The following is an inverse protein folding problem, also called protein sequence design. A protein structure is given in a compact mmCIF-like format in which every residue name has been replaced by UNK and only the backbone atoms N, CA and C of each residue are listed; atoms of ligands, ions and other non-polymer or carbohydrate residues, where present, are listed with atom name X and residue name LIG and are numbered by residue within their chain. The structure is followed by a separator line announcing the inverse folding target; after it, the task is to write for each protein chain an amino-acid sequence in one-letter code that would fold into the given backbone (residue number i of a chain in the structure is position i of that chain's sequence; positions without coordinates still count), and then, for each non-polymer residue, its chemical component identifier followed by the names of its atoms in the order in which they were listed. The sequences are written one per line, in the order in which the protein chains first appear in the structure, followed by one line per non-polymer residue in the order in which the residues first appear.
data_IF_102778541834
#
_entry.id   IF_102778541834
#
_cell.length_a   1.000
_cell.length_b   1.000
_cell.length_c   1.000
_cell.angle_alpha   90.00
_cell.angle_beta   90.00
_cell.angle_gamma   90.00
#
_symmetry.space_group_name_H-M   'P 1'
#
loop_
_entity.id
_entity.type
_entity.pdbx_description
1 polymer ?
#
# COMPACT_ATOMS: atom_id res chain seq x y z
N UNK A 1 19.23 -8.75 9.12
CA UNK A 1 19.64 -8.21 7.89
C UNK A 1 19.92 -7.19 7.55
N UNK A 2 19.15 -6.31 7.58
CA UNK A 2 19.46 -5.03 7.22
C UNK A 2 20.60 -4.24 8.47
N UNK A 3 20.35 -4.81 9.99
CA UNK A 3 21.44 -4.19 10.78
C UNK A 3 22.83 -4.40 10.41
N UNK A 4 22.89 -5.49 9.98
CA UNK A 4 23.62 -6.37 9.97
C UNK A 4 24.67 -6.15 8.96
N UNK A 5 24.22 -6.10 8.14
CA UNK A 5 24.88 -5.32 6.89
C UNK A 5 25.36 -4.10 6.74
N UNK A 6 25.05 -3.06 7.54
CA UNK A 6 25.07 -1.90 8.01
C UNK A 6 25.86 -1.76 9.44
N UNK A 7 26.09 -2.72 9.73
CA UNK A 7 27.01 -3.28 11.35
C UNK A 7 26.15 -2.45 12.65
N UNK A 8 24.84 -2.10 12.35
CA UNK A 8 24.41 -1.04 13.35
C UNK A 8 23.48 -1.94 14.53
N UNK A 9 23.07 -1.18 16.01
CA UNK A 9 22.34 -1.86 16.32
C UNK A 9 20.74 -1.33 15.82
N UNK A 10 19.66 -1.96 16.02
CA UNK A 10 18.55 -1.60 15.36
C UNK A 10 17.86 -0.33 16.11
N UNK A 11 18.25 0.30 17.37
CA UNK A 11 18.08 1.34 17.94
C UNK A 11 18.95 2.48 17.07
N UNK A 12 20.01 2.31 17.13
CA UNK A 12 20.59 3.60 16.15
C UNK A 12 20.12 2.71 14.86
N UNK A 13 19.67 2.34 13.85
CA UNK A 13 19.20 2.50 12.49
C UNK A 13 18.02 2.94 13.03
N UNK A 14 17.20 2.79 13.64
CA UNK A 14 15.57 3.34 13.93
C UNK A 14 15.66 4.98 14.13
N UNK A 15 16.75 5.65 15.18
CA UNK A 15 17.05 6.70 15.17
C UNK A 15 17.80 7.51 13.85
N UNK A 16 18.33 6.71 13.18
CA UNK A 16 19.07 7.25 12.16
C UNK A 16 17.99 7.53 11.17
N UNK A 17 17.27 6.23 10.78
CA UNK A 17 15.63 6.42 10.10
C UNK A 17 14.87 7.52 9.98
N UNK A 18 14.64 7.15 11.41
CA UNK A 18 13.82 8.58 11.99
C UNK A 18 14.49 10.06 11.88
N UNK A 19 15.59 10.43 11.41
CA UNK A 19 16.20 11.57 11.31
C UNK A 19 15.95 11.82 10.01
N UNK A 20 16.29 10.98 8.97
CA UNK A 20 16.59 10.82 7.56
C UNK A 20 14.96 10.97 7.14
N UNK A 21 14.59 10.16 7.38
CA UNK A 21 12.89 10.13 6.90
C UNK A 21 12.17 10.94 7.65
N UNK A 22 11.66 11.09 9.00
CA UNK A 22 10.88 11.48 9.41
C UNK A 22 9.95 11.04 10.11
N UNK A 23 9.75 9.51 9.37
CA UNK A 23 8.95 8.37 9.72
C UNK A 23 9.79 7.28 10.57
N UNK A 24 8.73 6.40 11.55
CA UNK A 24 9.87 4.77 11.75
C UNK A 24 9.34 4.24 10.58
N UNK A 25 10.95 3.33 10.61
CA UNK A 25 10.67 2.43 9.56
C UNK A 25 9.39 1.24 9.23
N UNK A 26 8.61 1.13 10.34
CA UNK A 26 7.40 0.82 10.12
C UNK A 26 6.48 1.39 9.61
N UNK A 27 6.33 2.61 9.97
CA UNK A 27 5.23 3.61 9.69
C UNK A 27 5.92 4.00 7.89
N UNK A 28 7.01 3.81 7.60
CA UNK A 28 7.63 3.76 6.18
C UNK A 28 7.09 2.63 4.72
N UNK A 29 7.36 1.86 5.88
CA UNK A 29 6.99 0.84 4.86
C UNK A 29 5.31 0.22 5.12
N UNK A 30 4.85 0.67 6.27
CA UNK A 30 3.03 1.20 5.40
C UNK A 30 2.74 2.09 4.47
N UNK A 31 3.38 3.19 4.31
CA UNK A 31 3.18 4.06 3.24
C UNK A 31 3.54 3.33 2.08
N UNK A 32 4.73 2.64 1.95
CA UNK A 32 5.00 1.84 0.56
C UNK A 32 3.96 0.67 0.33
N UNK A 33 3.86 0.27 1.41
CA UNK A 33 2.16 -1.00 0.90
C UNK A 33 1.31 -0.23 0.23
N UNK A 34 0.81 0.95 1.15
CA UNK A 34 -0.26 1.27 0.59
C UNK A 34 -0.34 1.99 -0.76
N UNK A 35 0.76 2.63 -1.01
CA UNK A 35 1.11 2.95 -2.42
C UNK A 35 0.91 1.68 -3.72
N UNK A 36 2.04 0.61 -3.32
CA UNK A 36 1.82 -0.50 -3.84
C UNK A 36 0.10 -1.12 -4.28
N UNK A 37 -0.36 -1.29 -3.07
CA UNK A 37 -1.63 -1.48 -3.30
C UNK A 37 -2.63 -1.00 -4.14
N UNK A 38 -2.15 0.64 -3.73
CA UNK A 38 -3.18 1.62 -4.93
C UNK A 38 -2.81 1.24 -6.07
N UNK A 39 -1.70 1.46 -6.19
CA UNK A 39 -1.18 1.51 -7.41
C UNK A 39 -1.69 0.15 -8.40
N UNK A 40 -1.28 -0.95 -7.89
CA UNK A 40 -2.21 -2.28 -8.48
C UNK A 40 -3.39 -2.97 -8.30
N UNK A 41 -4.29 -1.66 -7.52
CA UNK A 41 -5.65 -1.87 -7.33
C UNK A 41 -6.60 -1.07 -8.71
N UNK A 42 -5.38 0.38 -9.20
CA UNK A 42 -6.23 1.22 -10.31
C UNK A 42 -5.57 0.76 -11.81
N UNK A 43 -4.21 -0.11 -11.76
CA UNK A 43 -3.64 -0.73 -13.21
C UNK A 43 -4.40 -1.73 -13.53
N UNK A 44 -5.28 -2.71 -12.70
CA UNK A 44 -5.86 -3.16 -12.74
C UNK A 44 -7.82 -2.85 -13.74
N UNK A 45 -7.79 -2.66 -14.58
CA UNK A 45 -8.73 -3.14 -15.53
C UNK A 45 -9.75 -4.21 -15.79
N UNK A 46 -8.94 -5.30 -15.04
CA UNK A 46 -9.19 -6.48 -15.07
C UNK A 46 -9.03 -7.82 -14.12
N UNK A 47 -10.00 -7.88 -13.17
CA UNK A 47 -9.98 -9.42 -12.65
C UNK A 47 -9.06 -10.03 -12.07
N UNK A 48 -7.41 -9.61 -11.39
CA UNK A 48 -7.08 -10.45 -10.41
C UNK A 48 -7.21 -10.64 -8.97
N UNK A 49 -7.19 -11.67 -8.59
CA UNK A 49 -7.82 -12.37 -7.17
C UNK A 49 -7.67 -10.92 -6.12
N UNK A 50 -8.06 -10.47 -5.22
CA UNK A 50 -7.49 -9.30 -4.41
C UNK A 50 -6.19 -9.69 -3.32
N UNK A 51 -6.36 -11.68 -2.96
CA UNK A 51 -5.43 -11.97 -2.41
C UNK A 51 -3.85 -12.32 -3.25
N UNK A 52 -4.41 -12.51 -4.71
CA UNK A 52 -2.56 -11.76 -5.52
C UNK A 52 -2.12 -10.32 -5.15
N UNK A 53 -3.37 -9.02 -5.53
CA UNK A 53 -3.15 -8.02 -5.60
C UNK A 53 -2.45 -7.65 -3.75
N UNK A 54 -2.90 -8.27 -2.78
CA UNK A 54 -2.18 -8.13 -1.42
C UNK A 54 -0.81 -8.60 -1.43
N UNK A 55 -0.48 -9.93 -1.94
CA UNK A 55 0.85 -10.37 -2.13
C UNK A 55 1.70 -9.61 -2.50
N UNK A 56 1.23 -8.81 -4.16
CA UNK A 56 2.08 -8.30 -4.71
C UNK A 56 2.98 -6.82 -4.04
N UNK A 57 1.55 -6.49 -3.61
CA UNK A 57 2.10 -5.17 -2.73
C UNK A 57 2.67 -5.45 -1.37
N UNK A 58 3.28 -6.62 -1.07
CA UNK A 58 3.51 -6.86 0.33
C UNK A 58 3.09 -7.35 1.70
N UNK A 59 1.69 -7.27 1.70
CA UNK A 59 0.78 -7.77 2.77
C UNK A 59 0.94 -9.13 2.77
N UNK A 60 0.71 -9.99 4.09
CA UNK A 60 1.04 -11.60 4.53
C UNK A 60 -0.31 -12.43 3.61
N UNK A 61 -1.40 -11.23 3.49
CA UNK A 61 -2.59 -12.10 3.25
C UNK A 61 -3.54 -10.71 2.91
N UNK A 62 -5.10 -10.95 2.31
CA UNK A 62 -6.12 -9.79 2.16
C UNK A 62 -6.58 -9.42 2.66
N UNK A 63 -7.39 -9.88 3.68
CA UNK A 63 -7.72 -9.07 5.28
C UNK A 63 -7.26 -8.29 5.64
N UNK A 64 -5.51 -8.50 5.98
CA UNK A 64 -4.58 -7.53 6.60
C UNK A 64 -4.27 -6.28 5.67
N UNK A 65 -4.48 -6.57 4.24
CA UNK A 65 -4.35 -5.48 3.17
C UNK A 65 -5.25 -4.44 3.72
N UNK A 66 -6.63 -5.08 3.09
CA UNK A 66 -8.08 -4.74 3.54
C UNK A 66 -8.31 -3.87 4.73
N UNK A 67 -7.75 -4.31 6.13
CA UNK A 67 -8.15 -3.88 7.43
C UNK A 67 -7.01 -2.55 7.42
N UNK A 68 -5.76 -2.72 6.69
CA UNK A 68 -4.69 -1.62 6.65
C UNK A 68 -5.08 -0.30 5.64
N UNK A 69 -5.77 -0.87 4.49
CA UNK A 69 -6.25 0.15 3.47
C UNK A 69 -7.25 1.13 3.81
N UNK A 70 -8.51 0.14 4.29
CA UNK A 70 -9.66 0.76 5.26
C UNK A 70 -9.19 1.98 6.45
N UNK A 71 -7.74 1.73 7.26
CA UNK A 71 -7.29 2.47 8.22
C UNK A 71 -6.76 3.90 7.42
N UNK A 72 -6.39 3.60 6.16
CA UNK A 72 -5.97 5.00 6.12
C UNK A 72 -6.13 5.51 4.73
N UNK A 73 -7.68 5.42 4.38
CA UNK A 73 -8.58 5.65 3.38
C UNK A 73 -10.04 6.31 3.85
N UNK A 74 -9.94 5.20 5.09
CA UNK A 74 -11.44 5.68 5.77
C UNK A 74 -12.66 5.00 4.70
N UNK A 75 -12.17 3.61 3.59
CA UNK A 75 -13.35 2.99 2.36
C UNK A 75 -12.38 1.82 2.60
N UNK A 76 -13.68 0.61 2.23
CA UNK A 76 -12.31 -0.57 1.07
C UNK A 76 -11.92 -0.67 0.11
N UNK A 77 -11.53 -1.58 -0.08
CA UNK A 77 -10.30 -1.38 -1.55
C UNK A 77 -11.94 -1.08 -2.57
N UNK A 78 -12.80 -2.38 -2.17
CA UNK A 78 -13.40 -1.99 -3.22
C UNK A 78 -14.60 -1.13 -3.58
N UNK A 79 -15.00 -0.38 -2.65
CA UNK A 79 -15.59 1.15 -2.53
C UNK A 79 -14.64 2.03 -3.00
N UNK A 80 -12.91 2.13 -3.20
CA UNK A 80 -11.90 2.93 -3.80
C UNK A 80 -11.96 2.26 -4.94
N UNK A 81 -12.29 1.52 -6.02
CA UNK A 81 -12.06 0.99 -6.92
C UNK A 81 -13.34 1.17 -7.81
N UNK A 82 -14.54 1.35 -7.23
CA UNK A 82 -16.07 1.58 -7.92
C UNK A 82 -15.80 3.53 -7.93
N UNK A 83 -15.36 3.42 -7.19
CA UNK A 83 -15.26 5.49 -7.11
C UNK A 83 -14.44 5.76 -8.01
N UNK A 84 -12.90 5.23 -8.67
CA UNK A 84 -12.24 5.51 -9.42
C UNK A 84 -12.69 5.10 -10.61
N UNK A 85 -13.10 3.92 -11.08
CA UNK A 85 -13.75 3.75 -12.30
C UNK A 85 -15.27 3.97 -12.22
N UNK A 86 -15.49 4.79 -11.70
CA UNK A 86 -16.46 5.91 -12.06
C UNK A 86 -16.46 7.21 -12.64
N UNK A 87 -15.26 7.50 -12.26
CA UNK A 87 -14.91 8.69 -13.29
C UNK A 87 -13.88 7.86 -14.48
N UNK A 88 -13.62 7.11 -14.58
CA UNK A 88 -13.10 6.29 -15.89
C UNK A 88 -14.34 6.27 -16.84
N UNK A 89 -15.68 5.63 -16.10
CA UNK A 89 -16.66 5.69 -16.68
C UNK A 89 -17.48 6.58 -17.28
N UNK A 90 -17.69 7.52 -16.57
CA UNK A 90 -17.89 8.80 -16.86
C UNK A 90 -17.66 9.92 -18.49
N UNK A 91 -16.14 9.72 -18.56
CA UNK A 91 -15.12 10.09 -19.48
C UNK A 91 -15.72 9.14 -20.84
N UNK A 92 -15.69 7.84 -20.26
CA UNK A 92 -16.16 7.16 -21.34
C UNK A 92 -17.80 7.34 -22.09
N UNK A 93 -18.00 7.95 -21.33
CA UNK A 93 -19.96 8.08 -21.36
C UNK A 93 -19.97 9.49 -22.33
N UNK A 94 -19.18 10.23 -22.42
CA UNK A 94 -19.58 11.61 -23.64
C UNK A 94 -19.18 11.62 -24.90
N UNK A 95 -19.20 10.05 -25.15
CA UNK A 95 -18.35 9.81 -26.72
C UNK A 95 -20.07 9.75 -27.39
#
# INVERSE_FOLDING_TARGET
MLCENLSVSASTMYRAFRRGVGLSPKQYIRVIRYRAFTDNLLEEASGRPAAFVAALSGYADQPHAAREFSRFTGMSAREFRNTHDGIAKLMARSE
#
